data_IF_560110850646
#
_entry.id   IF_560110850646
#
_cell.length_a   1.000
_cell.length_b   1.000
_cell.length_c   1.000
_cell.angle_alpha   90.00
_cell.angle_beta   90.00
_cell.angle_gamma   90.00
#
_symmetry.space_group_name_H-M   'P 1'
#
loop_
_entity.id
_entity.type
_entity.pdbx_description
1 polymer ?
#
# COMPACT_ATOMS: atom_id res chain seq x y z
N UNK A 1 38.57 19.78 57.55
CA UNK A 1 39.04 19.54 55.93
C UNK A 1 38.27 18.78 55.25
N UNK A 2 37.11 19.39 54.58
CA UNK A 2 35.77 18.32 53.59
C UNK A 2 36.75 18.26 52.51
N UNK A 3 36.88 16.82 51.77
CA UNK A 3 37.16 16.52 50.62
C UNK A 3 36.19 16.67 49.68
N UNK A 4 36.25 17.24 48.69
CA UNK A 4 35.25 17.11 47.28
C UNK A 4 35.50 15.72 46.64
N UNK A 5 34.71 15.28 46.24
CA UNK A 5 33.87 13.97 45.32
C UNK A 5 33.83 14.48 43.93
N UNK A 6 34.61 14.56 43.19
CA UNK A 6 34.27 14.84 41.83
C UNK A 6 33.79 13.67 41.28
N UNK A 7 32.16 13.77 41.02
CA UNK A 7 31.54 12.18 40.27
C UNK A 7 31.88 12.75 38.92
N UNK A 8 32.33 12.20 37.87
CA UNK A 8 32.46 11.94 36.18
C UNK A 8 30.85 11.84 36.07
N UNK A 9 30.35 12.10 35.40
CA UNK A 9 29.50 11.73 34.44
C UNK A 9 29.86 11.20 33.00
N UNK A 10 29.74 9.67 32.43
CA UNK A 10 30.27 9.22 31.63
C UNK A 10 29.11 9.25 30.92
N UNK A 11 28.45 10.02 30.00
CA UNK A 11 27.42 9.57 29.25
C UNK A 11 27.50 9.17 28.08
N UNK A 12 27.39 7.47 27.89
CA UNK A 12 27.43 6.65 27.31
C UNK A 12 26.30 6.82 26.13
N UNK A 13 26.53 7.29 25.03
CA UNK A 13 26.10 7.08 23.56
C UNK A 13 26.07 5.85 23.29
N UNK A 14 24.52 5.26 22.94
CA UNK A 14 24.47 4.20 22.47
C UNK A 14 24.01 4.88 21.20
N UNK A 15 25.20 4.75 19.59
CA UNK A 15 24.83 4.94 18.84
C UNK A 15 23.86 3.32 18.33
N UNK A 16 22.34 3.26 18.52
CA UNK A 16 21.68 2.22 18.01
C UNK A 16 21.45 2.67 16.59
N UNK A 17 22.64 2.30 15.99
CA UNK A 17 22.47 2.31 13.63
C UNK A 17 21.44 1.01 13.54
N UNK A 18 19.90 1.64 13.46
CA UNK A 18 19.32 0.87 12.96
C UNK A 18 19.94 0.59 11.42
N UNK A 19 20.42 -0.72 11.41
CA UNK A 19 20.82 -1.00 10.13
C UNK A 19 19.35 -1.29 9.93
N UNK A 20 18.59 -0.53 8.90
CA UNK A 20 17.42 -1.09 8.22
C UNK A 20 17.77 -1.79 6.94
N UNK A 21 17.99 -3.07 7.17
CA UNK A 21 18.04 -4.23 5.68
C UNK A 21 17.06 -4.03 5.16
N UNK A 22 16.80 -2.56 3.74
CA UNK A 22 15.68 -2.78 3.48
C UNK A 22 16.58 -4.11 2.47
N UNK A 23 16.23 -4.99 2.40
CA UNK A 23 16.11 -6.19 2.00
C UNK A 23 14.91 -5.76 0.64
N UNK A 24 15.23 -5.55 -0.35
CA UNK A 24 13.73 -5.03 -1.59
C UNK A 24 12.93 -5.71 -1.15
N UNK A 25 12.20 -5.44 -0.52
CA UNK A 25 10.85 -6.02 -0.55
C UNK A 25 10.11 -6.10 -1.72
N UNK A 26 9.53 -8.00 -1.84
CA UNK A 26 8.53 -7.77 -3.33
C UNK A 26 7.51 -6.73 -3.19
N UNK A 27 6.83 -6.60 -4.53
CA UNK A 27 5.73 -6.18 -4.17
C UNK A 27 5.04 -7.03 -3.86
N UNK A 28 4.42 -8.91 -4.33
CA UNK A 28 3.90 -9.80 -3.93
C UNK A 28 4.64 -9.96 -2.35
N UNK A 29 4.02 -9.82 -1.35
CA UNK A 29 4.35 -9.83 -0.16
C UNK A 29 4.35 -8.41 0.95
N UNK A 30 4.24 -7.27 0.06
CA UNK A 30 4.02 -5.61 0.55
C UNK A 30 3.01 -5.57 0.90
N UNK A 31 3.03 -4.60 2.56
CA UNK A 31 1.85 -3.95 3.23
C UNK A 31 2.31 -2.51 2.87
N UNK A 32 1.47 -1.71 2.60
CA UNK A 32 0.84 -0.24 3.00
C UNK A 32 -0.29 0.11 3.85
N UNK A 33 0.06 0.68 4.84
CA UNK A 33 -0.83 2.12 5.63
C UNK A 33 -1.31 3.49 4.90
N UNK A 34 -2.70 3.57 5.15
CA UNK A 34 -2.62 4.76 4.81
C UNK A 34 -1.84 5.81 5.24
N UNK A 35 -1.54 6.74 4.43
CA UNK A 35 -0.37 7.84 5.16
C UNK A 35 -1.51 8.73 6.42
N UNK A 36 -2.66 8.82 5.97
CA UNK A 36 -4.17 9.59 6.96
C UNK A 36 -4.03 8.93 8.03
N UNK A 37 -3.79 7.89 8.40
CA UNK A 37 -3.47 6.99 10.01
C UNK A 37 -5.03 6.16 10.03
N UNK A 38 -6.25 6.32 9.40
CA UNK A 38 -7.54 5.95 9.43
C UNK A 38 -7.62 4.30 9.65
N UNK A 39 -6.45 3.71 9.37
CA UNK A 39 -6.15 2.01 9.77
C UNK A 39 -6.27 1.39 8.80
N UNK A 40 -6.51 1.64 7.53
CA UNK A 40 -6.20 0.62 6.38
C UNK A 40 -5.14 -0.04 6.00
N UNK A 41 -5.15 -0.81 5.48
CA UNK A 41 -3.96 -1.58 5.24
C UNK A 41 -4.14 -2.13 3.91
N UNK A 42 -3.17 -1.66 2.90
CA UNK A 42 -3.29 -2.38 1.56
C UNK A 42 -2.38 -3.32 1.26
N UNK A 43 -2.47 -4.57 1.19
CA UNK A 43 -1.83 -5.70 0.81
C UNK A 43 -1.31 -6.43 -0.36
N UNK A 44 -0.69 -6.13 -0.71
CA UNK A 44 -0.48 -7.40 -1.97
C UNK A 44 0.36 -8.42 -1.90
N UNK A 45 -0.90 -10.04 -2.54
CA UNK A 45 -0.22 -10.75 -2.32
C UNK A 45 0.25 -11.57 -4.03
N UNK A 46 0.53 -12.87 -3.48
CA UNK A 46 0.74 -13.98 -4.63
C UNK A 46 -0.58 -13.83 -5.64
N UNK A 47 -0.51 -13.92 -7.05
CA UNK A 47 -1.46 -13.87 -8.23
C UNK A 47 -2.23 -15.50 -7.37
N UNK A 48 -3.79 -15.09 -7.55
CA UNK A 48 -4.83 -16.20 -7.66
C UNK A 48 -4.45 -18.00 -8.72
N UNK A 49 -3.70 -18.83 -8.21
CA UNK A 49 -3.85 -19.67 -9.28
C UNK A 49 -4.94 -19.47 -10.34
N UNK A 50 -4.18 -19.91 -12.06
CA UNK A 50 -5.28 -19.85 -13.38
C UNK A 50 -5.50 -18.37 -13.87
N UNK A 51 -4.82 -17.32 -13.14
CA UNK A 51 -5.44 -15.97 -13.69
C UNK A 51 -4.32 -15.60 -14.73
N UNK A 52 -5.00 -15.57 -15.96
CA UNK A 52 -3.53 -15.90 -16.92
C UNK A 52 -2.89 -14.51 -17.05
N UNK A 53 -3.75 -12.94 -16.44
CA UNK A 53 -2.95 -11.85 -17.09
C UNK A 53 -2.55 -11.06 -15.54
N UNK A 54 -3.23 -11.93 -14.18
CA UNK A 54 -2.83 -11.05 -13.01
C UNK A 54 -1.20 -11.55 -12.23
N UNK A 55 -0.65 -10.75 -11.90
CA UNK A 55 0.67 -10.50 -11.50
C UNK A 55 1.09 -10.83 -9.60
N UNK A 56 0.06 -9.80 -9.06
CA UNK A 56 -0.55 -10.57 -7.78
C UNK A 56 -2.04 -9.64 -7.39
N UNK A 57 -2.50 -10.09 -6.20
CA UNK A 57 -3.60 -9.77 -5.95
C UNK A 57 -2.90 -8.39 -5.18
N UNK A 58 -4.13 -7.54 -4.84
CA UNK A 58 -4.63 -6.63 -4.04
C UNK A 58 -5.42 -6.48 -2.99
N UNK A 59 -5.49 -5.92 -1.45
CA UNK A 59 -6.96 -6.57 -0.69
C UNK A 59 -6.30 -4.75 -0.16
N UNK A 60 -7.33 -4.26 0.44
CA UNK A 60 -7.72 -3.44 1.10
C UNK A 60 -8.61 -3.42 2.45
N UNK A 61 -8.27 -3.75 3.77
CA UNK A 61 -8.35 -4.10 4.96
C UNK A 61 -8.86 -3.01 5.93
N UNK A 62 -9.66 -2.94 6.73
CA UNK A 62 -9.37 -2.08 7.40
C UNK A 62 -9.54 -2.74 9.21
N UNK A 63 -9.15 -2.68 9.92
CA UNK A 63 -9.06 -2.86 11.48
C UNK A 63 -10.82 -3.40 12.09
N UNK A 64 -11.66 -2.85 11.61
CA UNK A 64 -13.11 -2.69 12.06
C UNK A 64 -14.13 -3.32 11.03
N UNK A 65 -13.89 -3.55 9.77
CA UNK A 65 -14.33 -3.41 8.63
C UNK A 65 -14.44 -4.90 7.92
N UNK A 66 -13.42 -5.46 8.45
CA UNK A 66 -12.37 -6.82 7.71
C UNK A 66 -12.25 -6.07 6.22
N UNK A 67 -12.24 -7.13 5.39
CA UNK A 67 -11.91 -6.98 4.02
C UNK A 67 -12.69 -5.67 2.92
N UNK A 68 -12.65 -5.06 2.62
CA UNK A 68 -13.57 -3.66 1.73
C UNK A 68 -13.04 -3.93 0.62
N UNK A 69 -11.65 -4.16 -0.38
CA UNK A 69 -12.08 -4.17 -1.67
C UNK A 69 -10.74 -5.48 -1.89
N UNK A 70 -11.03 -6.05 -3.06
CA UNK A 70 -10.06 -6.85 -3.58
C UNK A 70 -9.75 -6.79 -5.02
N UNK A 71 -8.42 -6.93 -6.08
CA UNK A 71 -8.26 -6.44 -6.88
C UNK A 71 -7.43 -7.85 -7.17
N UNK A 72 -7.61 -8.07 -9.19
CA UNK A 72 -6.32 -8.37 -9.71
C UNK A 72 -5.70 -7.37 -9.74
N UNK A 73 -4.38 -7.96 -9.69
CA UNK A 73 -2.99 -6.87 -9.82
C UNK A 73 -2.64 -6.89 -11.37
N UNK A 74 -2.54 -5.98 -12.51
CA UNK A 74 -2.58 -6.62 -13.92
C UNK A 74 -1.54 -5.24 -14.28
N UNK A 75 -0.36 -5.65 -14.85
CA UNK A 75 0.76 -4.83 -15.55
C UNK A 75 0.57 -4.89 -16.88
N UNK A 76 0.81 -3.97 -17.89
CA UNK A 76 0.75 -4.08 -19.45
C UNK A 76 2.51 -4.14 -19.09
N UNK A 77 3.28 -5.32 -20.28
CA UNK A 77 4.72 -5.39 -20.52
C UNK A 77 4.53 -3.83 -21.89
N UNK A 78 5.66 -3.10 -21.06
CA UNK A 78 5.98 -1.74 -22.14
C UNK A 78 5.21 -0.80 -21.84
N UNK A 79 4.05 -0.40 -20.74
CA UNK A 79 3.36 0.79 -20.40
C UNK A 79 3.41 0.53 -19.20
N UNK A 80 4.21 1.44 -18.29
CA UNK A 80 4.53 1.96 -17.20
C UNK A 80 3.57 1.80 -16.43
N UNK A 81 1.87 1.76 -16.23
CA UNK A 81 1.31 1.72 -16.28
C UNK A 81 0.38 0.53 -15.47
N UNK A 82 0.46 0.31 -13.94
CA UNK A 82 -0.22 -0.81 -12.82
C UNK A 82 -1.84 -0.19 -12.68
N UNK A 83 -2.80 -1.86 -13.24
CA UNK A 83 -4.16 -1.48 -12.72
C UNK A 83 -4.62 -2.40 -11.91
N UNK A 84 -5.31 -1.83 -11.11
CA UNK A 84 -6.33 -2.68 -9.99
C UNK A 84 -7.57 -3.29 -10.33
N UNK A 85 -7.75 -4.17 -11.22
CA UNK A 85 -9.46 -5.04 -11.58
C UNK A 85 -10.40 -5.41 -10.15
N UNK A 86 -10.89 -4.53 -10.08
CA UNK A 86 -12.00 -5.23 -8.67
C UNK A 86 -12.53 -6.50 -9.40
N UNK A 87 -12.31 -7.46 -8.31
CA UNK A 87 -13.08 -8.74 -8.64
C UNK A 87 -13.74 -8.86 -7.06
N UNK A 88 -14.44 -9.86 -6.92
CA UNK A 88 -15.38 -10.51 -6.13
C UNK A 88 -15.16 -11.31 -5.18
N UNK A 89 -15.60 -11.92 -4.05
CA UNK A 89 -14.94 -13.14 -2.98
C UNK A 89 -15.02 -14.63 -3.81
N UNK A 90 -15.55 -14.95 -5.03
CA UNK A 90 -15.48 -15.98 -5.80
C UNK A 90 -14.32 -15.72 -6.16
N UNK A 91 -13.41 -15.13 -6.54
CA UNK A 91 -12.15 -14.83 -7.27
C UNK A 91 -12.30 -14.18 -9.13
N UNK A 92 -14.62 -14.20 -9.47
CA UNK A 92 -14.57 -13.66 -10.59
C UNK A 92 -14.17 -12.24 -10.79
N UNK A 93 -14.11 -11.44 -11.76
CA UNK A 93 -14.04 -10.25 -12.53
C UNK A 93 -15.79 -9.97 -12.02
N UNK A 94 -15.81 -8.61 -11.55
CA UNK A 94 -17.36 -7.96 -11.25
C UNK A 94 -17.02 -7.76 -12.42
N UNK A 95 -18.94 -8.35 -13.21
CA UNK A 95 -18.98 -8.07 -14.70
C UNK A 95 -19.25 -6.37 -15.01
N UNK A 96 -18.95 -5.64 -14.20
CA UNK A 96 -18.62 -4.06 -14.40
C UNK A 96 -16.77 -3.99 -14.18
N UNK A 97 -16.78 -3.61 -15.58
CA UNK A 97 -15.21 -3.59 -15.48
C UNK A 97 -14.94 -2.27 -14.63
N UNK A 98 -14.78 -1.87 -13.39
CA UNK A 98 -14.46 -1.10 -12.72
C UNK A 98 -12.27 -1.25 -12.32
N UNK A 99 -11.93 -0.52 -12.91
CA UNK A 99 -10.12 -0.73 -12.41
C UNK A 99 -9.91 0.83 -12.42
N UNK A 100 -8.75 0.51 -11.64
CA UNK A 100 -8.08 1.78 -10.83
C UNK A 100 -6.57 2.01 -11.56
N UNK A 101 -5.95 2.64 -11.97
CA UNK A 101 -4.43 3.34 -12.25
C UNK A 101 -3.98 3.03 -10.76
N UNK A 102 -2.97 2.49 -10.74
CA UNK A 102 -2.17 2.72 -9.29
C UNK A 102 -0.70 2.63 -10.13
N UNK A 103 -0.38 3.81 -8.98
CA UNK A 103 0.89 4.49 -9.07
C UNK A 103 1.73 4.40 -8.10
N UNK A 104 2.97 4.59 -8.41
CA UNK A 104 4.01 4.00 -7.46
C UNK A 104 5.40 5.71 -7.39
N UNK A 105 5.35 5.64 -5.84
CA UNK A 105 6.38 6.22 -6.40
C UNK A 105 7.73 6.46 -5.26
N UNK A 106 9.23 6.78 -5.03
CA UNK A 106 10.48 6.39 -4.29
C UNK A 106 10.03 7.71 -2.88
N UNK A 107 11.13 7.34 -2.39
CA UNK A 107 10.96 8.37 -1.17
C UNK A 107 11.08 10.17 -1.51
N UNK A 108 11.51 10.43 -2.64
CA UNK A 108 11.09 11.74 -2.95
C UNK A 108 9.73 12.01 -3.95
N UNK A 109 9.15 11.34 -3.78
CA UNK A 109 7.88 11.37 -4.70
C UNK A 109 8.14 11.43 -5.92
N UNK A 110 9.00 10.81 -6.64
CA UNK A 110 9.61 10.82 -7.95
C UNK A 110 8.40 9.35 -8.32
N UNK A 111 8.17 9.25 -9.68
CA UNK A 111 7.68 8.03 -10.42
C UNK A 111 8.76 7.00 -9.86
N UNK A 112 8.19 5.77 -9.44
CA UNK A 112 9.16 4.56 -9.13
C UNK A 112 9.04 3.44 -10.37
N UNK A 113 7.93 3.40 -10.91
CA UNK A 113 8.34 2.68 -12.57
C UNK A 113 8.64 3.31 -13.55
N UNK A 114 9.51 2.61 -13.61
CA UNK A 114 10.68 2.26 -14.72
C UNK A 114 9.26 2.77 -15.83
N UNK A 115 9.45 4.10 -16.70
CA UNK A 115 8.89 4.37 -17.92
C UNK A 115 9.17 3.71 -19.10
N UNK A 116 10.26 2.75 -19.38
CA UNK A 116 11.07 2.02 -20.31
C UNK A 116 11.70 1.07 -20.26
N UNK A 117 11.59 0.19 -18.92
CA UNK A 117 11.91 -1.30 -18.73
C UNK A 117 11.58 -2.20 -17.36
N UNK A 118 10.05 -2.00 -17.95
CA UNK A 118 9.71 -3.31 -17.29
C UNK A 118 8.88 -3.61 -16.45
N UNK A 119 8.25 -4.85 -15.32
CA UNK A 119 7.48 -5.16 -14.51
C UNK A 119 8.29 -4.48 -12.89
N UNK A 120 7.50 -3.34 -12.20
CA UNK A 120 7.84 -3.61 -11.00
C UNK A 120 7.63 -4.75 -9.91
N UNK A 121 9.16 -4.75 -9.72
CA UNK A 121 9.37 -6.45 -8.91
C UNK A 121 9.77 -5.94 -7.39
N UNK A 122 10.01 -4.78 -6.80
CA UNK A 122 10.54 -4.27 -5.31
C UNK A 122 8.87 -3.62 -5.78
N UNK A 123 8.83 -3.55 -3.71
CA UNK A 123 7.60 -2.33 -2.82
C UNK A 123 8.25 -0.94 -3.14
N UNK A 124 7.84 0.17 -4.05
CA UNK A 124 8.48 1.69 -3.90
C UNK A 124 7.79 1.78 -2.43
N UNK A 125 8.17 3.02 -1.67
CA UNK A 125 8.13 3.79 -0.36
C UNK A 125 6.44 4.24 -0.93
N UNK A 126 6.37 4.86 -1.91
CA UNK A 126 4.62 5.23 -1.56
C UNK A 126 3.60 5.02 -3.08
N UNK A 127 2.48 4.17 -2.45
CA UNK A 127 1.78 3.89 -3.76
C UNK A 127 0.42 5.03 -3.85
N UNK A 128 -0.13 5.20 -4.94
CA UNK A 128 -1.59 6.00 -5.06
C UNK A 128 -2.66 5.22 -6.29
N UNK A 129 -3.55 5.07 -5.52
CA UNK A 129 -4.69 4.65 -6.44
C UNK A 129 -5.26 5.61 -6.57
N UNK A 130 -5.45 6.21 -8.09
CA UNK A 130 -6.54 6.97 -8.34
C UNK A 130 -7.81 6.66 -8.51
N UNK A 131 -8.79 7.21 -8.36
CA UNK A 131 -10.32 7.51 -8.74
C UNK A 131 -11.10 6.13 -7.42
N UNK A 132 -10.24 5.82 -6.75
CA UNK A 132 -10.70 5.00 -5.68
C UNK A 132 -11.51 5.58 -4.76
N UNK A 133 -10.99 6.53 -4.23
CA UNK A 133 -12.02 7.20 -3.13
C UNK A 133 -13.12 8.13 -3.58
N UNK A 134 -13.09 8.32 -4.91
CA UNK A 134 -13.77 8.80 -5.81
C UNK A 134 -15.29 7.42 -6.01
N UNK A 135 -14.86 6.54 -6.23
CA UNK A 135 -15.95 5.23 -6.67
C UNK A 135 -16.02 4.87 -5.43
N UNK A 136 -15.45 4.91 -4.08
CA UNK A 136 -15.80 4.45 -2.75
C UNK A 136 -17.35 5.45 -2.43
N UNK A 137 -16.95 7.02 -2.60
CA UNK A 137 -18.08 7.78 -2.07
C UNK A 137 -19.38 7.20 -3.05
N UNK A 138 -19.36 7.05 -4.31
CA UNK A 138 -20.35 7.57 -4.82
C UNK A 138 -20.95 5.30 -4.53
N UNK A 139 -20.88 4.63 -4.63
CA UNK A 139 -20.88 3.33 -4.49
C UNK A 139 -22.04 3.35 -3.00
N UNK A 140 -20.60 4.17 -1.87
CA UNK A 140 -21.70 3.82 -0.79
C UNK A 140 -22.76 5.25 -0.49
N UNK A 141 -23.45 5.76 -1.65
CA UNK A 141 -24.46 6.53 -1.61
C UNK A 141 -25.30 6.12 -1.42
N UNK A 142 -25.94 6.39 -0.56
CA UNK A 142 -27.68 5.64 -0.29
C UNK A 142 -27.52 4.05 0.42
N UNK A 143 -26.38 3.68 0.97
CA UNK A 143 -26.12 2.83 1.74
C UNK A 143 -25.87 2.92 3.04
N UNK A 144 -25.17 4.29 3.58
CA UNK A 144 -24.93 4.69 4.79
C UNK A 144 -26.31 5.69 4.97
N UNK A 145 -26.64 5.75 5.79
CA UNK A 145 -28.25 6.30 6.26
C UNK A 145 -27.67 7.49 7.21
N UNK A 146 -26.49 7.92 7.52
CA UNK A 146 -25.92 9.24 8.66
C UNK A 146 -25.58 10.08 7.54
N UNK A 147 -25.50 10.36 6.23
CA UNK A 147 -24.26 11.00 5.66
C UNK A 147 -23.12 10.76 6.08
N UNK A 148 -22.19 10.20 6.68
CA UNK A 148 -21.18 9.79 6.72
C UNK A 148 -20.33 9.77 5.25
N UNK A 149 -19.22 10.41 5.00
CA UNK A 149 -18.86 10.71 3.68
C UNK A 149 -17.54 9.08 3.42
N UNK A 150 -17.47 9.13 2.13
CA UNK A 150 -16.11 7.69 1.86
C UNK A 150 -15.85 7.28 3.11
N UNK A 151 -15.65 6.42 3.35
CA UNK A 151 -14.93 5.66 3.94
C UNK A 151 -13.00 5.30 3.54
N UNK A 152 -13.44 5.44 2.42
CA UNK A 152 -12.04 5.60 1.55
C UNK A 152 -11.91 7.12 0.65
N UNK A 153 -11.01 8.12 1.28
CA UNK A 153 -10.97 8.93 0.63
C UNK A 153 -9.93 8.60 -0.65
N UNK A 154 -9.19 9.61 -1.31
CA UNK A 154 -7.81 9.51 -2.20
C UNK A 154 -6.72 9.26 -1.38
N UNK A 155 -6.25 8.71 -0.47
CA UNK A 155 -5.46 8.37 0.52
C UNK A 155 -4.04 8.05 -0.71
N UNK A 156 -3.13 8.57 0.11
CA UNK A 156 -1.42 8.12 -0.21
C UNK A 156 -1.33 6.49 0.36
N UNK A 157 -0.77 5.57 0.05
CA UNK A 157 -0.47 4.66 1.14
C UNK A 157 1.25 4.92 0.94
N UNK A 158 1.95 4.51 2.22
CA UNK A 158 2.79 4.29 2.71
C UNK A 158 3.21 3.13 3.04
N UNK A 159 4.49 2.39 2.50
CA UNK A 159 5.04 1.29 2.61
C UNK A 159 5.38 1.14 4.06
N UNK A 160 4.74 -0.09 4.61
CA UNK A 160 5.03 -0.20 6.39
C UNK A 160 6.31 -1.55 6.36
N UNK A 161 5.40 -2.85 5.95
CA UNK A 161 6.25 -3.85 6.10
C UNK A 161 6.15 -4.91 5.04
N UNK A 162 7.08 -5.84 4.90
CA UNK A 162 6.82 -6.83 4.23
C UNK A 162 6.15 -8.35 5.21
N UNK A 163 5.79 -9.31 4.20
CA UNK A 163 5.38 -10.64 4.72
C UNK A 163 6.24 -11.73 4.49
#
# INVERSE_FOLDING_TARGET
>A
MKILKVATLTFGLSLFTALNSALACQITGSVYRDADHQGFELTFSDPIPDTASSKSVATIHHSQQNLIYRFNVTQASGYGSIFLSAIDNTDEVVASEVSFPLYFFDEDLISATPAWFGEETSAPQYAFIADLGSYDDYNRRGTVSDGSRSLLGDVMWVHDRCQ
#
